data_IF_402762820807
#
_entry.id   IF_402762820807
#
_cell.length_a   1.000
_cell.length_b   1.000
_cell.length_c   1.000
_cell.angle_alpha   90.00
_cell.angle_beta   90.00
_cell.angle_gamma   90.00
#
_symmetry.space_group_name_H-M   'P 1'
#
loop_
_entity.id
_entity.type
_entity.pdbx_description
1 polymer ?
#
# COMPACT_ATOMS: atom_id res chain seq x y z
N UNK A 1 16.59 16.54 -25.58
CA UNK A 1 16.28 15.56 -25.95
C UNK A 1 14.91 15.10 -25.44
N UNK A 2 13.73 15.47 -26.47
CA UNK A 2 12.10 15.07 -26.26
C UNK A 2 12.09 13.90 -25.27
N UNK A 3 11.81 13.55 -23.61
CA UNK A 3 11.35 11.97 -23.41
C UNK A 3 10.20 12.20 -23.87
N UNK A 4 10.26 10.85 -24.51
CA UNK A 4 8.89 10.52 -25.10
C UNK A 4 8.54 9.30 -24.39
N UNK A 5 7.05 8.66 -24.41
CA UNK A 5 6.30 7.85 -23.49
C UNK A 5 7.11 6.17 -24.74
N UNK A 6 7.45 5.40 -23.91
CA UNK A 6 7.85 4.00 -24.81
C UNK A 6 6.62 3.75 -25.90
N UNK A 7 5.73 4.06 -25.44
CA UNK A 7 4.33 3.42 -26.26
C UNK A 7 4.25 4.45 -27.49
N UNK A 8 4.75 6.22 -27.51
CA UNK A 8 4.48 6.68 -28.61
C UNK A 8 6.23 6.63 -29.39
N UNK A 9 7.15 6.41 -28.41
CA UNK A 9 8.42 6.18 -29.34
C UNK A 9 8.32 4.93 -30.45
N UNK A 10 7.99 4.09 -30.23
CA UNK A 10 7.81 2.85 -31.38
C UNK A 10 6.67 3.07 -32.85
N UNK A 11 5.94 4.24 -32.08
CA UNK A 11 4.74 4.77 -32.85
C UNK A 11 5.15 6.30 -33.93
N UNK A 12 7.10 6.79 -33.95
CA UNK A 12 6.98 7.48 -34.32
C UNK A 12 7.31 7.23 -35.42
N UNK A 13 7.35 8.22 -36.92
CA UNK A 13 7.46 7.90 -37.99
C UNK A 13 8.42 7.71 -38.04
N UNK A 14 8.79 6.41 -39.59
CA UNK A 14 10.12 5.88 -39.67
C UNK A 14 10.71 5.42 -38.51
N UNK A 15 10.31 4.78 -37.57
CA UNK A 15 10.74 4.09 -36.62
C UNK A 15 10.23 2.62 -36.28
N UNK A 16 11.24 1.76 -36.63
CA UNK A 16 11.00 0.15 -37.08
C UNK A 16 11.81 -0.64 -35.89
N UNK A 17 12.75 -0.38 -35.52
CA UNK A 17 13.28 -0.97 -34.31
C UNK A 17 12.49 -1.25 -33.32
N UNK A 18 13.00 -2.84 -32.42
CA UNK A 18 12.11 -3.30 -31.43
C UNK A 18 13.52 -2.45 -30.37
N UNK A 19 12.22 -1.78 -29.03
CA UNK A 19 12.50 -0.75 -28.11
C UNK A 19 12.95 -2.34 -26.41
N UNK A 20 14.13 -1.86 -26.07
CA UNK A 20 14.62 -2.74 -24.49
C UNK A 20 15.09 -1.80 -24.05
N UNK A 21 14.19 -1.28 -22.66
CA UNK A 21 15.01 -0.39 -22.24
C UNK A 21 16.46 -0.94 -21.33
N UNK A 22 17.28 -0.34 -21.64
CA UNK A 22 18.71 -0.38 -21.07
C UNK A 22 18.26 -0.69 -19.48
N UNK A 23 17.71 0.39 -18.74
CA UNK A 23 17.02 0.69 -17.70
C UNK A 23 15.70 1.04 -17.56
N UNK A 24 14.98 0.67 -16.52
CA UNK A 24 13.90 1.47 -16.13
C UNK A 24 13.37 0.83 -14.72
N UNK A 25 12.29 1.44 -14.15
CA UNK A 25 11.67 1.02 -12.98
C UNK A 25 12.85 1.02 -11.87
N UNK A 26 13.33 2.63 -11.33
CA UNK A 26 14.27 2.74 -10.50
C UNK A 26 14.00 2.19 -9.17
N UNK A 27 14.79 1.28 -8.44
CA UNK A 27 14.58 0.49 -7.36
C UNK A 27 15.08 1.09 -5.87
N UNK A 28 15.42 2.07 -6.25
CA UNK A 28 16.25 3.05 -4.81
C UNK A 28 15.13 3.19 -3.67
N UNK A 29 15.35 2.40 -2.21
CA UNK A 29 14.82 1.99 -1.82
C UNK A 29 13.26 2.35 -1.58
N UNK A 30 11.81 2.96 -0.72
CA UNK A 30 10.77 2.68 -1.39
C UNK A 30 10.29 3.33 -2.31
N UNK A 31 10.46 1.99 -3.47
CA UNK A 31 10.40 2.33 -5.26
C UNK A 31 9.17 1.52 -5.75
N UNK A 32 9.23 1.41 -6.94
CA UNK A 32 8.71 0.40 -8.17
C UNK A 32 7.65 0.49 -7.97
N UNK A 33 6.62 1.25 -7.77
CA UNK A 33 5.56 2.00 -8.11
C UNK A 33 5.27 1.79 -8.91
N UNK A 34 4.07 1.23 -10.39
CA UNK A 34 3.97 1.35 -11.07
C UNK A 34 4.46 0.05 -12.14
N UNK A 35 4.78 -0.41 -12.01
CA UNK A 35 5.75 -1.45 -12.44
C UNK A 35 4.83 -2.11 -13.14
N UNK A 36 3.98 -2.78 -13.13
CA UNK A 36 2.95 -3.47 -13.83
C UNK A 36 2.37 -2.88 -15.07
N UNK A 37 2.27 -1.08 -14.85
CA UNK A 37 2.12 -0.44 -16.37
C UNK A 37 3.34 -0.84 -17.68
N UNK A 38 4.67 -0.90 -17.08
CA UNK A 38 5.39 -1.49 -18.00
C UNK A 38 5.02 -2.51 -18.51
N UNK A 39 5.09 -3.52 -17.59
CA UNK A 39 4.59 -5.16 -18.49
C UNK A 39 3.33 -5.11 -19.00
N UNK A 40 2.75 -4.54 -18.47
CA UNK A 40 1.40 -4.48 -19.49
C UNK A 40 1.68 -3.84 -20.99
N UNK A 41 2.08 -2.76 -20.98
CA UNK A 41 2.96 -2.39 -22.18
C UNK A 41 3.45 -3.39 -23.12
N UNK A 42 4.57 -3.93 -22.68
CA UNK A 42 5.05 -4.67 -23.19
C UNK A 42 4.61 -6.07 -23.48
N UNK A 43 3.56 -6.61 -22.83
CA UNK A 43 2.10 -7.71 -23.32
C UNK A 43 1.55 -7.32 -24.73
N UNK A 44 0.95 -6.10 -24.68
CA UNK A 44 0.64 -5.48 -25.51
C UNK A 44 1.20 -4.98 -26.69
N UNK A 45 2.57 -4.58 -26.66
CA UNK A 45 2.94 -4.10 -28.30
C UNK A 45 4.00 -5.20 -28.20
N UNK A 46 4.55 -6.05 -29.13
CA UNK A 46 5.45 -6.82 -30.22
C UNK A 46 6.65 -6.59 -30.07
N UNK A 47 6.70 -4.68 -30.32
CA UNK A 47 7.89 -3.94 -30.69
C UNK A 47 8.55 -3.36 -29.14
N UNK A 48 7.66 -3.79 -27.98
CA UNK A 48 8.23 -3.66 -26.83
C UNK A 48 8.72 -5.28 -25.69
N UNK A 49 9.77 -5.35 -26.09
CA UNK A 49 10.25 -6.33 -26.21
C UNK A 49 11.26 -6.24 -24.31
N UNK A 50 10.68 -5.87 -23.87
CA UNK A 50 10.95 -5.60 -22.16
C UNK A 50 12.19 -4.57 -22.06
N UNK A 51 13.01 -4.77 -20.74
CA UNK A 51 13.96 -3.93 -20.04
C UNK A 51 14.61 -4.46 -19.18
N UNK A 52 15.24 -3.84 -18.60
CA UNK A 52 16.57 -4.22 -17.41
C UNK A 52 15.85 -2.87 -15.92
N UNK A 53 15.65 -3.89 -15.06
CA UNK A 53 15.52 -3.09 -13.88
C UNK A 53 16.62 -2.37 -13.26
N UNK A 54 16.52 -0.85 -12.99
CA UNK A 54 17.93 -0.35 -12.44
C UNK A 54 17.67 -0.57 -10.88
N UNK A 55 18.14 -1.44 -9.85
CA UNK A 55 19.19 -2.71 -10.50
C UNK A 55 18.68 -3.79 -8.95
N UNK A 56 19.91 -4.67 -9.60
CA UNK A 56 20.36 -6.02 -9.05
C UNK A 56 20.48 -5.62 -6.81
N UNK A 57 20.83 -4.92 -6.77
CA UNK A 57 21.86 -5.08 -5.08
C UNK A 57 21.75 -3.60 -4.83
N UNK A 58 21.71 -3.02 -3.74
CA UNK A 58 22.22 -2.41 -3.16
C UNK A 58 23.86 -2.38 -2.82
N UNK A 59 24.63 -1.17 -3.15
CA UNK A 59 26.01 -1.13 -3.14
C UNK A 59 26.63 -0.63 -1.91
N UNK A 60 25.66 -0.80 -0.51
CA UNK A 60 25.81 -0.49 0.66
C UNK A 60 27.57 -1.17 0.86
N UNK A 61 28.21 -0.77 2.05
CA UNK A 61 29.11 -0.97 2.56
C UNK A 61 28.98 -1.31 3.88
N UNK A 62 30.01 -2.56 4.89
CA UNK A 62 29.25 -2.71 6.26
C UNK A 62 30.42 -1.81 6.58
N UNK A 63 29.79 -1.09 7.59
CA UNK A 63 30.73 -0.50 8.88
C UNK A 63 30.37 -1.03 10.43
N UNK A 64 31.11 -0.33 11.13
CA UNK A 64 31.05 -0.89 12.66
C UNK A 64 30.77 0.28 13.72
N UNK A 65 29.72 0.16 14.16
CA UNK A 65 29.62 1.21 15.11
C UNK A 65 31.32 1.02 16.72
N UNK A 66 30.77 2.23 17.85
CA UNK A 66 32.05 1.78 18.88
C UNK A 66 31.63 0.72 19.52
N UNK A 67 30.51 -0.03 19.42
CA UNK A 67 30.26 -0.97 20.06
C UNK A 67 30.54 -2.75 19.39
N UNK A 68 31.65 -2.46 17.97
CA UNK A 68 31.44 -3.85 17.11
C UNK A 68 30.31 -4.15 16.27
N UNK A 69 29.56 -3.13 16.34
CA UNK A 69 28.26 -3.33 15.78
C UNK A 69 27.92 -3.03 14.24
N UNK A 70 27.69 -3.91 13.33
CA UNK A 70 27.71 -3.84 11.87
C UNK A 70 26.67 -3.40 11.26
N UNK A 71 26.72 -1.89 10.54
CA UNK A 71 25.61 -0.96 9.87
C UNK A 71 26.11 -0.98 8.37
N UNK A 72 25.13 -0.90 7.61
CA UNK A 72 24.91 -0.23 6.24
C UNK A 72 25.29 1.13 5.90
N UNK A 73 26.53 1.86 5.65
CA UNK A 73 26.78 2.83 5.13
C UNK A 73 26.77 3.24 3.46
N UNK A 74 26.65 4.16 2.96
CA UNK A 74 26.71 5.07 1.72
C UNK A 74 27.39 5.57 1.91
N UNK A 75 27.48 6.85 0.47
CA UNK A 75 28.46 7.70 0.14
C UNK A 75 28.13 9.02 1.34
N UNK A 76 29.54 9.47 1.58
CA UNK A 76 30.23 10.23 2.67
C UNK A 76 30.25 9.58 4.32
N UNK A 77 30.19 8.42 4.16
CA UNK A 77 30.42 7.55 5.58
C UNK A 77 31.63 7.11 6.24
N UNK A 78 32.44 7.36 4.75
CA UNK A 78 33.89 6.96 4.80
C UNK A 78 34.84 8.00 4.25
N UNK A 79 34.07 8.97 4.77
CA UNK A 79 34.89 10.87 4.48
C UNK A 79 34.84 11.05 3.04
N UNK A 80 34.63 10.07 2.13
CA UNK A 80 34.50 10.93 0.64
C UNK A 80 33.81 11.68 0.37
N UNK A 81 34.45 12.73 -0.37
CA UNK A 81 33.76 14.15 -0.56
C UNK A 81 34.07 14.65 -2.17
N UNK A 82 33.66 15.01 -3.46
CA UNK A 82 32.00 14.79 -3.18
C UNK A 82 31.49 13.27 -2.91
N UNK A 83 30.29 13.46 -3.00
CA UNK A 83 29.67 12.34 -2.64
C UNK A 83 28.26 12.02 -3.00
N UNK A 84 27.84 11.05 -3.89
CA UNK A 84 26.15 11.30 -3.85
C UNK A 84 25.24 10.37 -2.71
N UNK A 85 25.74 10.31 -1.45
CA UNK A 85 24.82 9.79 -0.54
C UNK A 85 24.27 8.59 -1.09
N UNK A 86 22.87 7.94 -0.58
CA UNK A 86 22.37 6.85 -0.35
C UNK A 86 21.61 6.75 -2.02
N UNK A 87 22.52 7.16 -3.39
CA UNK A 87 22.13 6.96 -4.50
C UNK A 87 22.92 5.69 -4.90
N UNK A 88 23.27 4.98 -4.41
CA UNK A 88 24.01 4.06 -4.72
C UNK A 88 23.42 2.90 -4.44
N UNK A 89 22.24 3.00 -3.43
CA UNK A 89 21.30 1.65 -2.75
C UNK A 89 19.88 2.06 -3.67
N UNK A 90 20.33 1.49 -5.13
CA UNK A 90 19.07 1.08 -5.64
C UNK A 90 18.40 -0.16 -6.35
N UNK A 91 19.02 -1.19 -5.43
CA UNK A 91 18.71 -2.85 -5.36
C UNK A 91 17.20 -3.28 -5.46
N UNK A 92 16.57 -4.40 -5.82
CA UNK A 92 15.76 -5.18 -5.31
C UNK A 92 16.13 -5.69 -4.38
N UNK A 93 17.13 -6.04 -3.80
CA UNK A 93 17.37 -6.79 -2.95
C UNK A 93 18.79 -6.10 -1.61
N UNK A 94 18.53 -5.85 -0.85
CA UNK A 94 20.04 -5.57 0.41
C UNK A 94 21.64 -6.27 -0.37
N UNK A 95 22.55 -5.40 -0.09
CA UNK A 95 23.70 -5.95 -0.44
C UNK A 95 23.98 -7.07 0.41
N UNK A 96 23.59 -7.99 1.25
CA UNK A 96 22.89 -9.62 1.91
C UNK A 96 22.48 -10.39 1.17
N UNK A 97 21.98 -9.93 -0.12
CA UNK A 97 20.60 -10.38 -0.62
C UNK A 97 19.46 -10.81 -0.72
N UNK A 98 19.44 -9.74 1.08
CA UNK A 98 17.69 -10.21 1.53
C UNK A 98 17.02 -9.15 0.84
N UNK A 99 15.59 -9.98 0.23
CA UNK A 99 14.96 -9.19 -0.30
C UNK A 99 14.41 -8.24 -0.17
N UNK A 100 14.11 -6.98 -1.12
CA UNK A 100 13.16 -5.83 -0.80
C UNK A 100 11.52 -6.34 -1.50
N UNK A 101 11.03 -5.51 -0.69
CA UNK A 101 9.32 -5.78 -1.19
C UNK A 101 9.11 -6.12 -2.37
N UNK A 102 9.48 -4.94 -3.21
CA UNK A 102 9.98 -4.11 -4.32
C UNK A 102 10.30 -6.21 -5.71
N UNK A 103 10.64 -6.80 -4.72
CA UNK A 103 11.51 -7.94 -5.64
C UNK A 103 9.95 -8.28 -5.53
N UNK A 104 9.20 -9.12 -5.32
CA UNK A 104 8.17 -9.35 -5.09
C UNK A 104 6.81 -8.88 -5.51
N UNK A 105 7.15 -7.88 -6.54
CA UNK A 105 5.88 -7.21 -7.61
C UNK A 105 6.70 -7.80 -8.95
N UNK A 106 7.93 -7.18 -9.12
CA UNK A 106 9.11 -7.61 -9.98
C UNK A 106 8.44 -9.41 -10.80
N UNK A 107 8.60 -10.14 -9.36
CA UNK A 107 8.04 -11.36 -9.34
C UNK A 107 6.80 -11.82 -10.09
N UNK A 108 6.19 -11.46 -9.62
CA UNK A 108 4.42 -11.37 -10.40
C UNK A 108 4.21 -10.56 -11.55
N UNK A 109 4.90 -9.74 -11.80
CA UNK A 109 4.26 -8.67 -13.08
C UNK A 109 5.32 -9.56 -14.31
N UNK A 110 6.29 -10.08 -13.77
CA UNK A 110 7.48 -11.40 -14.62
C UNK A 110 6.91 -12.73 -14.51
N UNK A 111 5.94 -13.26 -14.00
CA UNK A 111 5.79 -14.52 -14.36
C UNK A 111 5.46 -14.83 -15.52
N UNK A 112 5.16 -15.85 -15.97
CA UNK A 112 5.27 -16.49 -17.29
C UNK A 112 3.66 -17.30 -18.01
N UNK A 113 3.24 -17.35 -16.63
CA UNK A 113 1.56 -17.87 -16.70
C UNK A 113 0.64 -16.95 -16.60
N UNK A 114 0.01 -16.21 -17.50
CA UNK A 114 -1.04 -15.41 -17.58
C UNK A 114 -2.75 -16.06 -17.21
N UNK A 115 -3.51 -15.44 -16.53
CA UNK A 115 -4.59 -15.90 -15.93
C UNK A 115 -6.00 -14.83 -16.14
N UNK A 116 -6.79 -15.43 -16.89
CA UNK A 116 -8.10 -14.95 -17.01
C UNK A 116 -9.38 -15.91 -16.44
N UNK A 117 -9.48 -15.18 -15.58
CA UNK A 117 -10.99 -16.14 -15.16
C UNK A 117 -12.80 -15.88 -15.99
N UNK A 118 -13.40 -16.72 -16.91
CA UNK A 118 -13.82 -17.13 -17.68
C UNK A 118 -15.38 -17.01 -16.76
N UNK A 119 -16.54 -16.94 -17.87
CA UNK A 119 -17.55 -17.54 -16.83
C UNK A 119 -17.93 -18.82 -16.97
N UNK A 120 -19.09 -19.38 -16.19
CA UNK A 120 -19.54 -20.72 -15.85
C UNK A 120 -18.11 -21.17 -14.99
N UNK A 121 -17.03 -20.42 -14.39
CA UNK A 121 -16.10 -21.02 -13.66
C UNK A 121 -14.64 -21.95 -14.16
N UNK A 122 -14.84 -21.17 -15.45
CA UNK A 122 -13.36 -21.69 -16.01
C UNK A 122 -12.33 -20.66 -15.83
N UNK A 123 -11.05 -20.81 -16.12
CA UNK A 123 -9.96 -20.84 -15.93
C UNK A 123 -9.35 -20.74 -16.60
N UNK A 124 -9.16 -19.66 -17.73
CA UNK A 124 -7.89 -19.88 -18.80
C UNK A 124 -6.74 -19.13 -18.42
N UNK A 125 -5.99 -20.06 -18.88
CA UNK A 125 -4.30 -20.32 -18.33
C UNK A 125 -3.36 -20.04 -19.84
N UNK A 126 -2.55 -19.16 -19.93
CA UNK A 126 -1.71 -18.54 -20.89
C UNK A 126 -0.34 -18.66 -20.84
N UNK A 127 0.46 -19.78 -21.01
CA UNK A 127 1.61 -19.96 -21.19
C UNK A 127 2.96 -18.78 -21.59
N UNK A 128 3.58 -18.13 -21.44
CA UNK A 128 4.68 -16.56 -22.23
C UNK A 128 5.45 -17.39 -22.12
N UNK A 129 5.87 -18.73 -22.33
CA UNK A 129 7.07 -19.61 -22.43
C UNK A 129 7.29 -19.77 -23.96
N UNK A 130 8.18 -19.39 -24.42
CA UNK A 130 9.11 -19.90 -26.15
C UNK A 130 9.23 -20.75 -26.81
N UNK A 131 9.63 -21.65 -25.89
CA UNK A 131 10.17 -23.10 -26.20
C UNK A 131 9.72 -24.38 -25.18
N UNK A 132 10.04 -24.23 -24.19
CA UNK A 132 9.32 -25.28 -22.77
C UNK A 132 7.83 -25.64 -23.01
N UNK A 133 7.22 -26.88 -22.35
CA UNK A 133 6.17 -26.98 -21.92
C UNK A 133 6.52 -27.24 -20.77
N UNK A 134 5.00 -26.82 -19.82
CA UNK A 134 4.83 -26.59 -18.61
C UNK A 134 5.26 -28.12 -17.80
N UNK A 135 5.70 -28.91 -18.13
CA UNK A 135 5.87 -30.24 -17.85
C UNK A 135 6.31 -30.06 -16.54
N UNK A 136 6.83 -29.15 -15.86
CA UNK A 136 7.17 -29.15 -14.46
C UNK A 136 6.48 -28.39 -13.64
N UNK A 137 4.93 -28.28 -13.71
CA UNK A 137 4.49 -27.38 -13.09
C UNK A 137 2.96 -27.92 -12.92
N UNK A 138 2.23 -27.46 -11.75
CA UNK A 138 0.92 -27.65 -11.33
C UNK A 138 0.13 -26.56 -10.50
N UNK A 139 -1.28 -26.20 -11.30
CA UNK A 139 -1.96 -25.34 -10.72
C UNK A 139 -2.97 -25.17 -9.42
N UNK A 140 -2.47 -24.80 -8.06
CA UNK A 140 -3.24 -25.13 -7.25
C UNK A 140 -4.12 -23.85 -6.96
N UNK A 141 -5.82 -24.25 -6.93
CA UNK A 141 -6.68 -22.84 -6.55
C UNK A 141 -7.10 -23.23 -4.93
N UNK A 142 -7.44 -22.18 -4.62
CA UNK A 142 -8.49 -22.02 -3.19
C UNK A 142 -9.56 -20.87 -2.96
N UNK A 143 -10.60 -20.99 -3.28
CA UNK A 143 -11.71 -20.34 -2.69
C UNK A 143 -12.18 -19.98 -1.35
N UNK A 144 -11.72 -18.83 -0.98
CA UNK A 144 -11.80 -18.42 0.36
C UNK A 144 -13.11 -17.22 0.55
N UNK A 145 -13.34 -17.42 2.06
CA UNK A 145 -14.31 -16.45 2.17
C UNK A 145 -14.05 -15.70 3.55
N UNK A 146 -13.70 -14.13 3.33
CA UNK A 146 -12.93 -14.18 5.22
C UNK A 146 -11.76 -14.42 5.24
N UNK A 147 -10.73 -15.12 4.60
CA UNK A 147 -9.95 -16.06 5.04
C UNK A 147 -10.10 -17.45 5.17
N UNK A 148 -11.13 -18.06 4.93
CA UNK A 148 -11.37 -19.21 5.50
C UNK A 148 -11.96 -20.13 3.97
N UNK A 149 -11.12 -21.02 4.71
CA UNK A 149 -10.97 -21.93 2.91
C UNK A 149 -12.47 -22.76 2.39
N UNK A 150 -13.07 -22.16 1.71
CA UNK A 150 -14.41 -22.88 0.99
C UNK A 150 -13.91 -24.14 0.50
N UNK A 151 -13.46 -24.19 -0.54
CA UNK A 151 -12.98 -25.28 -1.45
C UNK A 151 -11.35 -25.38 -1.65
N UNK A 152 -10.79 -26.18 -2.26
CA UNK A 152 -9.96 -26.09 -2.96
C UNK A 152 -9.69 -27.19 -3.71
N UNK A 153 -8.41 -27.20 -4.95
CA UNK A 153 -8.35 -28.29 -5.50
C UNK A 153 -6.47 -28.09 -6.52
N UNK A 154 -6.40 -28.79 -7.14
CA UNK A 154 -5.52 -29.01 -8.04
C UNK A 154 -5.86 -29.76 -9.45
N UNK A 155 -4.63 -28.58 -10.43
CA UNK A 155 -5.05 -29.31 -12.04
C UNK A 155 -3.34 -29.26 -12.84
N UNK A 156 -2.92 -30.16 -12.93
CA UNK A 156 -1.89 -30.78 -13.86
C UNK A 156 -1.76 -29.61 -15.08
N UNK A 157 -0.72 -29.14 -15.19
CA UNK A 157 -0.95 -27.94 -16.37
C UNK A 157 0.44 -28.79 -16.83
N UNK A 158 -0.15 -29.03 -18.58
CA UNK A 158 0.88 -29.01 -19.34
C UNK A 158 0.42 -28.93 -20.74
N UNK A 159 1.14 -27.23 -21.26
CA UNK A 159 0.42 -26.12 -21.85
C UNK A 159 2.26 -26.45 -22.65
N UNK A 160 2.01 -26.18 -24.60
CA UNK A 160 3.00 -25.94 -24.76
C UNK A 160 3.23 -24.27 -24.85
N UNK A 161 4.93 -24.59 -24.98
CA UNK A 161 5.00 -22.49 -25.63
C UNK A 161 3.59 -22.09 -26.72
N UNK A 162 3.54 -20.56 -25.80
CA UNK A 162 2.26 -19.57 -26.26
C UNK A 162 0.90 -20.52 -25.98
N UNK A 163 1.14 -21.46 -25.59
CA UNK A 163 -0.82 -22.38 -25.95
C UNK A 163 -1.18 -21.39 -24.77
N UNK A 164 -2.89 -21.21 -25.19
CA UNK A 164 -3.63 -20.60 -24.12
C UNK A 164 -4.59 -22.16 -24.23
N UNK A 165 -5.08 -22.63 -22.37
CA UNK A 165 -5.88 -23.31 -22.70
C UNK A 165 -7.05 -22.86 -21.17
N UNK A 166 -8.14 -23.44 -21.57
CA UNK A 166 -9.34 -23.38 -20.15
C UNK A 166 -9.44 -24.70 -19.62
N UNK A 167 -9.76 -24.13 -18.01
CA UNK A 167 -9.80 -25.61 -17.00
C UNK A 167 -11.14 -24.91 -16.60
N UNK A 168 -12.25 -26.67 -16.05
CA UNK A 168 -13.01 -26.05 -15.16
C UNK A 168 -12.43 -26.14 -13.77
N UNK A 169 -12.76 -25.31 -13.35
CA UNK A 169 -12.76 -24.95 -11.83
C UNK A 169 -14.21 -25.94 -11.00
N UNK A 170 -13.84 -26.53 -10.15
CA UNK A 170 -15.49 -26.86 -9.54
C UNK A 170 -15.39 -26.25 -8.43
N UNK A 171 -15.89 -25.31 -8.70
CA UNK A 171 -16.47 -24.05 -7.49
C UNK A 171 -17.92 -24.46 -6.73
N UNK A 172 -17.68 -24.31 -5.40
CA UNK A 172 -19.21 -24.50 -4.71
C UNK A 172 -19.91 -23.51 -5.39
N UNK A 173 -21.37 -24.02 -4.60
CA UNK A 173 -22.18 -21.93 -4.57
C UNK A 173 -21.62 -21.54 -3.73
N UNK A 174 -21.72 -20.40 -3.71
CA UNK A 174 -21.19 -19.59 -2.76
C UNK A 174 -22.59 -18.72 -1.85
N UNK A 175 -23.00 -19.50 -0.78
CA UNK A 175 -24.34 -19.31 -0.26
C UNK A 175 -24.15 -17.86 1.01
N UNK A 176 -22.68 -18.22 1.79
CA UNK A 176 -22.47 -17.59 2.95
C UNK A 176 -22.24 -15.79 2.64
N UNK A 177 -22.80 -14.72 2.85
CA UNK A 177 -22.27 -13.25 2.76
C UNK A 177 -20.40 -13.80 3.56
N UNK A 178 -20.06 -12.17 2.86
CA UNK A 178 -18.93 -11.56 3.10
C UNK A 178 -18.04 -11.66 2.09
N UNK A 179 -16.61 -11.27 1.67
CA UNK A 179 -15.52 -11.16 0.63
C UNK A 179 -14.99 -12.32 0.69
N UNK A 180 -15.90 -12.77 -0.84
CA UNK A 180 -15.24 -14.22 -1.24
C UNK A 180 -13.89 -14.00 -2.55
N UNK A 181 -13.00 -14.51 -2.58
CA UNK A 181 -11.86 -14.41 -3.12
C UNK A 181 -11.36 -15.84 -4.07
N UNK A 182 -11.50 -16.01 -4.72
CA UNK A 182 -10.40 -17.43 -5.67
C UNK A 182 -8.92 -16.79 -5.95
N UNK A 183 -8.19 -17.82 -5.77
CA UNK A 183 -6.82 -17.58 -5.64
C UNK A 183 -6.23 -18.71 -6.27
N UNK A 184 -5.80 -18.58 -7.16
CA UNK A 184 -4.45 -19.82 -7.78
C UNK A 184 -3.11 -19.22 -7.97
N UNK A 185 -2.69 -20.49 -7.92
CA UNK A 185 -1.11 -20.11 -8.07
C UNK A 185 -0.53 -21.65 -8.46
N UNK A 186 0.84 -21.17 -9.51
CA UNK A 186 1.73 -22.26 -9.95
C UNK A 186 3.12 -22.70 -9.26
N UNK A 187 2.89 -24.04 -9.08
CA UNK A 187 3.80 -24.49 -8.07
C UNK A 187 4.66 -25.55 -9.10
N UNK A 188 5.94 -25.47 -9.09
CA UNK A 188 6.97 -26.34 -9.64
C UNK A 188 6.86 -27.74 -8.57
N UNK A 189 6.63 -28.90 -9.69
CA UNK A 189 6.16 -30.27 -9.13
C UNK A 189 7.66 -30.88 -8.47
N UNK A 190 8.59 -30.52 -9.71
CA UNK A 190 10.03 -31.40 -8.77
C UNK A 190 10.91 -29.87 -8.57
N UNK A 191 12.08 -29.78 -7.95
CA UNK A 191 13.42 -29.30 -7.81
C UNK A 191 14.34 -29.06 -9.18
N UNK A 192 15.15 -28.13 -9.41
CA UNK A 192 15.77 -27.72 -10.36
C UNK A 192 17.27 -27.22 -9.86
N UNK A 193 18.00 -26.98 -10.77
CA UNK A 193 18.77 -25.94 -10.41
C UNK A 193 19.44 -24.63 -9.84
N UNK A 194 17.87 -24.17 -10.08
CA UNK A 194 17.58 -22.84 -9.54
C UNK A 194 16.06 -22.95 -8.67
N UNK A 195 15.27 -24.04 -8.33
CA UNK A 195 14.44 -23.33 -7.34
C UNK A 195 14.12 -24.83 -6.85
N UNK A 196 13.79 -25.48 -5.55
CA UNK A 196 13.27 -26.01 -5.05
C UNK A 196 12.16 -26.70 -5.41
N UNK A 197 10.96 -27.74 -5.28
CA UNK A 197 10.23 -28.38 -4.99
C UNK A 197 9.27 -27.55 -4.71
N UNK A 198 8.24 -27.24 -5.13
CA UNK A 198 6.77 -26.42 -4.48
C UNK A 198 7.26 -24.99 -5.06
N UNK A 199 8.23 -24.66 -5.37
CA UNK A 199 8.64 -23.22 -5.69
C UNK A 199 7.45 -22.45 -6.67
N UNK A 200 6.55 -21.87 -6.21
CA UNK A 200 5.51 -20.73 -6.60
C UNK A 200 6.15 -20.10 -7.91
N UNK A 201 5.75 -19.95 -8.99
CA UNK A 201 6.49 -18.88 -10.08
C UNK A 201 5.45 -18.62 -11.02
N UNK A 202 4.13 -18.51 -10.04
CA UNK A 202 3.25 -17.77 -11.39
C UNK A 202 1.56 -17.52 -10.16
N UNK A 203 1.28 -16.39 -9.73
CA UNK A 203 -0.04 -16.54 -8.89
C UNK A 203 -0.87 -15.33 -9.48
N UNK A 204 -2.21 -15.52 -9.20
CA UNK A 204 -3.28 -14.57 -9.22
C UNK A 204 -4.66 -14.48 -8.28
N UNK A 205 -5.61 -13.64 -8.08
CA UNK A 205 -6.32 -13.62 -7.04
C UNK A 205 -7.65 -12.82 -8.18
N UNK A 206 -8.68 -13.05 -7.57
CA UNK A 206 -9.95 -12.10 -8.05
C UNK A 206 -11.22 -12.38 -7.03
N UNK A 207 -11.79 -11.09 -6.94
CA UNK A 207 -12.92 -10.98 -5.93
C UNK A 207 -14.02 -11.61 -6.58
N UNK A 208 -14.73 -12.52 -6.05
CA UNK A 208 -15.80 -13.53 -6.43
C UNK A 208 -17.07 -12.23 -6.14
N UNK A 209 -18.05 -12.68 -6.89
CA UNK A 209 -19.37 -11.92 -6.47
C UNK A 209 -20.24 -13.02 -5.52
N UNK A 210 -20.90 -12.44 -4.17
CA UNK A 210 -21.05 -12.78 -2.99
C UNK A 210 -22.19 -11.89 -2.82
N UNK A 211 -23.30 -12.64 -1.88
CA UNK A 211 -24.42 -11.99 -1.03
C UNK A 211 -23.69 -10.76 -0.20
N UNK A 212 -24.00 -9.58 0.14
CA UNK A 212 -24.18 -8.73 0.80
C UNK A 212 -24.60 -9.43 2.16
N UNK A 213 -23.43 -9.20 3.37
CA UNK A 213 -24.22 -9.40 4.92
C UNK A 213 -25.33 -8.86 5.19
N UNK A 214 -26.46 -9.56 5.51
CA UNK A 214 -27.42 -9.00 6.40
C UNK A 214 -26.79 -7.86 7.30
N UNK A 215 -27.02 -7.19 7.65
CA UNK A 215 -26.28 -6.70 8.95
C UNK A 215 -27.30 -7.31 10.29
N UNK A 216 -26.53 -7.62 10.75
CA UNK A 216 -27.01 -7.88 12.28
C UNK A 216 -27.42 -6.90 13.01
N UNK A 217 -28.49 -6.59 13.39
CA UNK A 217 -29.20 -5.39 14.30
C UNK A 217 -29.06 -6.09 15.86
N UNK A 218 -27.83 -6.51 16.47
CA UNK A 218 -27.44 -6.91 17.89
C UNK A 218 -28.40 -6.07 18.52
N UNK A 219 -29.24 -6.92 19.78
CA UNK A 219 -30.43 -6.09 20.58
C UNK A 219 -29.60 -5.61 21.52
N UNK A 220 -30.40 -4.33 21.71
CA UNK A 220 -30.18 -2.87 22.65
C UNK A 220 -29.77 -3.66 23.97
N UNK A 221 -28.20 -3.51 24.05
CA UNK A 221 -27.41 -3.57 25.22
C UNK A 221 -28.01 -2.43 26.33
N UNK A 222 -26.61 -2.31 27.41
CA UNK A 222 -26.50 -1.11 28.16
C UNK A 222 -26.65 0.02 27.18
N UNK A 223 -26.86 1.07 27.09
CA UNK A 223 -26.39 1.99 26.79
C UNK A 223 -25.02 2.33 27.45
N UNK A 224 -23.78 3.38 26.95
CA UNK A 224 -22.96 3.54 27.05
C UNK A 224 -22.69 4.90 28.61
N UNK A 225 -22.15 4.75 29.52
CA UNK A 225 -22.32 5.62 30.25
C UNK A 225 -21.38 7.09 30.00
N UNK A 226 -21.88 8.08 29.61
CA UNK A 226 -21.16 9.49 29.71
C UNK A 226 -21.15 10.34 30.85
N UNK A 227 -19.66 10.60 30.67
CA UNK A 227 -19.50 11.48 32.05
C UNK A 227 -18.80 13.12 31.48
N UNK A 228 -19.01 13.79 31.93
CA UNK A 228 -17.96 15.69 31.37
C UNK A 228 -17.75 15.98 32.47
N UNK A 229 -16.62 16.90 32.54
CA UNK A 229 -16.48 17.85 32.88
C UNK A 229 -15.63 18.64 31.70
N UNK A 230 -15.00 19.88 32.83
CA UNK A 230 -14.61 21.04 32.13
C UNK A 230 -13.32 20.63 30.58
N UNK A 231 -12.68 19.59 31.20
CA UNK A 231 -11.33 19.22 30.55
C UNK A 231 -11.70 18.17 29.58
N UNK A 232 -12.43 17.15 30.67
CA UNK A 232 -12.49 15.83 29.44
C UNK A 232 -14.13 15.16 28.89
N UNK A 233 -14.36 14.46 28.36
CA UNK A 233 -15.67 13.75 27.81
C UNK A 233 -15.19 12.35 27.95
N UNK A 234 -15.25 11.81 28.88
CA UNK A 234 -15.13 10.20 29.20
C UNK A 234 -16.60 9.48 28.81
N UNK A 235 -16.19 8.18 28.73
CA UNK A 235 -17.59 7.21 28.09
C UNK A 235 -16.68 5.95 28.27
N UNK A 236 -18.15 5.34 28.87
CA UNK A 236 -17.71 3.88 29.70
C UNK A 236 -18.66 2.85 29.68
N UNK A 237 -17.86 1.66 28.97
CA UNK A 237 -18.96 0.40 28.90
C UNK A 237 -18.06 -0.87 29.41
N UNK A 238 -18.54 -1.65 30.20
CA UNK A 238 -18.01 -2.17 30.73
C UNK A 238 -16.76 -2.31 31.15
N UNK A 239 -15.67 -2.75 30.90
CA UNK A 239 -14.47 -2.89 31.29
C UNK A 239 -13.66 -1.80 29.76
N UNK A 240 -14.39 -1.12 29.07
CA UNK A 240 -13.62 0.06 28.36
C UNK A 240 -14.63 1.30 29.13
N UNK A 241 -13.71 2.12 28.35
CA UNK A 241 -13.51 3.85 28.89
C UNK A 241 -12.62 4.44 27.81
N UNK A 242 -13.09 5.49 27.17
CA UNK A 242 -12.60 6.40 26.28
C UNK A 242 -12.10 7.57 27.05
N UNK A 243 -11.50 8.17 26.69
CA UNK A 243 -11.43 9.43 27.58
C UNK A 243 -10.82 10.80 26.08
N UNK A 244 -12.16 11.04 25.67
CA UNK A 244 -11.85 12.67 24.86
C UNK A 244 -11.64 14.03 25.64
N UNK A 245 -10.10 14.73 24.88
CA UNK A 245 -10.09 16.00 25.93
C UNK A 245 -10.44 16.98 25.04
N UNK A 246 -11.08 17.96 26.14
CA UNK A 246 -12.37 18.80 25.59
C UNK A 246 -11.55 20.01 24.44
N UNK A 247 -10.17 20.50 24.96
CA UNK A 247 -9.56 21.24 24.39
C UNK A 247 -8.80 21.02 22.98
N UNK A 248 -8.33 19.56 22.96
CA UNK A 248 -7.75 19.44 21.80
C UNK A 248 -8.85 18.43 20.93
N UNK A 249 -9.81 18.55 21.13
CA UNK A 249 -10.46 17.62 19.89
C UNK A 249 -10.62 16.48 20.01
N UNK A 250 -9.25 15.19 20.66
CA UNK A 250 -8.87 13.85 20.72
C UNK A 250 -9.32 12.98 21.65
N UNK A 251 -9.12 12.03 20.84
CA UNK A 251 -9.55 10.98 22.06
C UNK A 251 -7.74 10.38 22.42
N UNK A 252 -7.54 10.84 23.69
CA UNK A 252 -6.61 11.23 24.82
C UNK A 252 -6.04 10.04 25.24
N UNK A 253 -7.05 8.93 25.80
CA UNK A 253 -6.67 7.96 26.18
C UNK A 253 -8.07 6.76 26.22
N UNK A 254 -7.52 5.32 25.78
CA UNK A 254 -8.48 5.00 25.67
C UNK A 254 -8.01 3.44 27.23
N UNK A 255 -8.99 2.94 27.41
CA UNK A 255 -8.89 2.11 29.04
C UNK A 255 -9.34 0.73 28.78
N UNK A 256 -8.22 -0.38 28.75
CA UNK A 256 -9.03 -1.67 29.04
C UNK A 256 -8.78 -2.31 30.25
N UNK A 257 -9.65 -2.67 30.99
CA UNK A 257 -9.61 -3.10 32.59
C UNK A 257 -8.93 -2.05 33.33
N UNK A 258 -8.89 -0.72 32.87
CA UNK A 258 -8.37 0.14 34.18
C UNK A 258 -7.22 0.27 33.24
N UNK A 259 -6.52 -0.28 32.59
CA UNK A 259 -5.19 -0.10 31.85
C UNK A 259 -5.40 0.72 30.41
N UNK A 260 -4.24 2.30 31.00
CA UNK A 260 -4.19 2.70 29.23
C UNK A 260 -3.51 2.19 28.19
N UNK A 261 -4.06 2.26 27.11
CA UNK A 261 -3.32 1.49 26.13
C UNK A 261 -3.12 2.66 24.82
N UNK A 262 -2.73 3.56 25.11
CA UNK A 262 -2.37 5.06 23.99
C UNK A 262 -0.99 5.66 24.72
N UNK A 263 0.01 5.67 24.10
CA UNK A 263 1.04 6.32 24.41
C UNK A 263 1.13 7.54 24.25
N UNK A 264 -0.20 7.92 23.19
CA UNK A 264 -0.29 9.33 22.43
C UNK A 264 -1.10 9.14 21.97
N UNK A 265 -1.83 10.56 21.80
CA UNK A 265 -3.62 10.65 21.67
C UNK A 265 -3.91 10.39 20.08
N UNK A 266 -4.95 9.58 19.56
CA UNK A 266 -5.41 9.39 18.24
C UNK A 266 -5.63 10.61 17.69
N UNK A 267 -4.98 11.09 16.26
CA UNK A 267 -5.02 12.33 15.53
C UNK A 267 -4.93 12.05 13.95
N UNK A 268 -5.46 13.09 13.58
CA UNK A 268 -5.08 12.87 11.92
C UNK A 268 -3.77 12.96 11.84
N UNK A 269 -3.35 12.29 10.50
CA UNK A 269 -1.78 12.41 9.74
C UNK A 269 -2.26 12.69 8.41
N UNK A 270 -1.92 13.64 8.34
CA UNK A 270 -1.44 13.96 6.52
C UNK A 270 -0.13 14.11 5.83
N UNK A 271 0.58 13.25 6.77
CA UNK A 271 2.09 13.18 5.84
C UNK A 271 2.88 12.30 5.93
N UNK A 272 4.18 11.81 5.63
CA UNK A 272 4.92 10.56 5.79
C UNK A 272 6.11 11.09 5.85
N UNK A 273 7.20 10.45 6.51
CA UNK A 273 8.21 10.27 6.58
C UNK A 273 8.92 10.23 4.77
N UNK A 274 9.93 11.52 4.07
CA UNK A 274 9.93 11.24 2.87
C UNK A 274 10.50 10.29 2.24
N UNK A 275 10.06 9.50 1.20
CA UNK A 275 10.83 8.14 0.51
C UNK A 275 11.46 9.07 -0.34
N UNK A 276 12.89 8.23 -0.82
CA UNK A 276 13.98 8.29 -1.67
C UNK A 276 13.27 8.86 -3.21
N UNK A 277 12.20 8.58 -3.69
CA UNK A 277 11.54 9.24 -4.46
C UNK A 277 10.63 10.39 -4.33
N UNK A 278 10.14 11.16 -3.31
CA UNK A 278 9.76 11.95 -2.92
C UNK A 278 11.06 13.05 -2.72
N UNK A 279 12.11 12.96 -2.24
CA UNK A 279 13.28 13.87 -2.58
C UNK A 279 14.18 14.14 -3.62
N UNK A 280 14.26 12.82 -4.43
CA UNK A 280 14.57 13.36 -5.75
C UNK A 280 16.22 13.50 -5.70
N UNK A 281 16.75 14.41 -6.15
CA UNK A 281 17.74 14.78 -6.34
C UNK A 281 18.11 15.89 -5.40
N UNK A 282 17.06 16.59 -4.43
CA UNK A 282 17.00 17.67 -3.62
C UNK A 282 17.74 17.77 -2.43
N UNK A 283 18.50 18.55 -2.34
CA UNK A 283 19.66 18.41 -1.03
C UNK A 283 19.21 19.86 -0.23
N UNK A 284 20.46 19.72 0.76
CA UNK A 284 20.38 21.13 1.87
C UNK A 284 21.21 22.44 1.29
N UNK A 285 22.03 22.03 0.20
CA UNK A 285 22.75 23.33 -0.26
C UNK A 285 22.33 23.14 -1.81
N UNK A 286 21.70 22.46 -2.51
CA UNK A 286 21.02 22.22 -3.49
C UNK A 286 19.58 22.29 -3.79
N UNK A 287 18.47 22.96 -3.35
CA UNK A 287 17.15 22.30 -3.18
C UNK A 287 16.43 22.42 -4.64
N UNK A 288 15.76 21.22 -5.09
CA UNK A 288 14.57 20.91 -6.19
C UNK A 288 13.67 21.37 -5.88
N UNK A 289 13.21 22.27 -6.07
CA UNK A 289 11.46 22.75 -5.81
C UNK A 289 10.34 21.84 -6.42
N UNK A 290 11.00 21.38 -7.68
CA UNK A 290 9.97 20.07 -8.09
C UNK A 290 9.59 18.64 -7.56
N UNK A 291 10.73 18.59 -6.39
CA UNK A 291 10.90 17.53 -5.35
C UNK A 291 9.50 17.42 -4.75
N UNK A 292 8.53 16.12 -4.09
CA UNK A 292 7.77 16.39 -3.71
C UNK A 292 7.40 16.72 -2.54
N UNK A 293 8.68 16.42 -1.37
CA UNK A 293 9.08 16.80 -0.29
C UNK A 293 9.59 18.24 -0.32
N UNK A 294 9.91 18.83 -1.11
CA UNK A 294 9.81 20.44 -0.95
C UNK A 294 8.68 20.91 -1.15
N UNK A 295 7.79 20.60 -2.40
CA UNK A 295 6.30 20.92 -2.35
C UNK A 295 5.68 20.82 -0.62
N UNK A 296 5.58 20.19 -0.33
CA UNK A 296 5.31 19.85 1.01
C UNK A 296 5.80 20.68 2.19
N UNK A 297 7.03 20.99 2.06
CA UNK A 297 7.79 21.98 3.16
C UNK A 297 7.31 22.92 2.48
N UNK A 298 7.15 23.85 1.07
CA UNK A 298 6.71 24.88 1.04
C UNK A 298 4.98 25.21 1.00
N UNK A 299 4.63 24.04 1.25
CA UNK A 299 3.22 24.13 1.36
C UNK A 299 2.69 23.90 2.53
N UNK A 300 3.73 23.76 4.08
CA UNK A 300 3.95 23.96 5.17
C UNK A 300 2.76 22.16 5.69
N UNK A 301 3.24 21.59 5.11
CA UNK A 301 2.63 20.18 5.27
C UNK A 301 3.40 19.60 6.69
N UNK A 302 4.38 19.78 6.98
CA UNK A 302 5.28 18.95 7.97
C UNK A 302 5.31 19.49 9.32
N UNK A 303 4.64 21.11 9.52
CA UNK A 303 4.63 21.87 10.46
C UNK A 303 3.15 22.17 10.73
N UNK A 304 2.10 21.47 10.57
CA UNK A 304 0.72 21.25 10.41
C UNK A 304 0.11 21.44 12.10
N UNK A 305 -0.60 22.80 11.81
CA UNK A 305 -0.99 23.21 13.10
C UNK A 305 -2.64 23.08 13.13
N UNK A 306 -3.17 22.34 14.25
CA UNK A 306 -4.35 21.83 14.35
C UNK A 306 -5.19 22.55 15.41
N UNK A 307 -6.54 23.33 14.89
CA UNK A 307 -7.42 24.15 15.59
C UNK A 307 -8.67 23.15 15.73
N UNK A 308 -9.11 22.97 16.92
CA UNK A 308 -10.14 22.44 17.10
C UNK A 308 -11.28 23.77 16.73
N UNK A 309 -12.44 23.83 15.78
CA UNK A 309 -13.37 24.55 15.38
C UNK A 309 -14.45 23.64 16.13
N UNK A 310 -15.07 22.57 16.46
CA UNK A 310 -16.34 21.98 17.37
C UNK A 310 -16.26 20.64 17.73
N UNK A 311 -16.60 20.77 19.01
CA UNK A 311 -16.67 19.43 19.85
C UNK A 311 -17.87 19.20 20.86
N UNK A 312 -18.72 18.59 20.35
CA UNK A 312 -19.62 18.12 20.90
C UNK A 312 -20.07 16.65 21.34
N UNK A 313 -20.73 15.95 22.08
CA UNK A 313 -21.07 15.01 22.58
C UNK A 313 -22.25 14.97 23.37
N UNK A 314 -22.88 13.59 23.02
CA UNK A 314 -24.13 13.42 22.79
C UNK A 314 -24.29 12.01 23.19
N UNK A 315 -25.11 11.62 24.34
CA UNK A 315 -26.10 10.20 25.04
C UNK A 315 -27.21 10.50 23.44
N UNK A 316 -27.24 9.27 23.47
CA UNK A 316 -28.73 8.66 22.55
C UNK A 316 -29.32 7.27 23.01
N UNK A 317 -29.85 6.93 22.52
CA UNK A 317 -30.58 6.00 23.19
C UNK A 317 -29.88 5.11 23.49
N UNK A 318 -28.66 3.70 22.64
CA UNK A 318 -27.95 2.77 22.88
C UNK A 318 -26.79 3.35 22.41
N UNK A 319 -26.64 4.51 22.45
CA UNK A 319 -25.06 5.00 22.25
C UNK A 319 -24.31 6.39 22.69
N UNK A 320 -22.95 6.88 22.62
CA UNK A 320 -22.56 7.53 22.84
C UNK A 320 -21.55 8.60 21.54
N UNK A 321 -22.25 9.65 21.40
CA UNK A 321 -21.61 9.84 20.27
C UNK A 321 -20.67 11.20 20.09
N UNK A 322 -19.41 11.28 20.18
CA UNK A 322 -18.94 12.94 20.07
C UNK A 322 -18.22 12.90 18.81
N UNK A 323 -18.77 14.29 18.31
CA UNK A 323 -18.19 14.74 16.90
C UNK A 323 -17.40 15.93 17.23
N UNK A 324 -16.27 15.68 16.41
CA UNK A 324 -14.68 16.66 16.56
C UNK A 324 -14.59 17.33 15.03
N UNK A 325 -14.27 18.50 14.86
CA UNK A 325 -14.27 19.05 13.94
C UNK A 325 -12.87 20.31 14.05
N UNK A 326 -11.65 19.60 13.21
CA UNK A 326 -10.45 20.40 12.80
C UNK A 326 -10.35 20.86 11.91
N UNK A 327 -9.39 22.61 11.87
CA UNK A 327 -8.87 22.96 11.02
C UNK A 327 -7.92 22.75 11.26
N UNK A 328 -6.24 22.21 10.18
CA UNK A 328 -5.60 22.12 10.05
C UNK A 328 -4.76 23.44 8.98
N UNK A 329 -3.81 23.29 9.87
CA UNK A 329 -3.06 24.97 9.27
C UNK A 329 -1.79 25.12 8.49
N UNK A 330 -1.44 25.57 7.51
CA UNK A 330 0.36 25.43 6.92
C UNK A 330 0.52 26.69 6.27
N UNK A 331 1.69 27.22 7.17
CA UNK A 331 2.00 28.70 6.39
C UNK A 331 0.68 29.58 6.13
N UNK A 332 -0.06 29.39 7.46
CA UNK A 332 -1.59 30.80 7.84
C UNK A 332 -2.54 30.11 7.06
N UNK A 333 -2.35 29.55 6.44
CA UNK A 333 -3.68 28.59 4.90
C UNK A 333 -4.10 27.50 5.91
N UNK A 334 -5.77 27.56 5.73
CA UNK A 334 -6.35 25.81 6.02
C UNK A 334 -6.14 25.29 4.69
N UNK A 335 -5.17 24.22 5.11
CA UNK A 335 -5.21 22.94 3.85
C UNK A 335 -6.29 22.03 3.95
N UNK A 336 -6.36 21.28 5.30
CA UNK A 336 -7.24 20.41 5.79
C UNK A 336 -8.56 20.85 6.63
N UNK A 337 -9.83 20.37 6.51
CA UNK A 337 -10.70 20.28 7.47
C UNK A 337 -11.15 18.99 7.57
N UNK A 338 -10.94 18.59 8.85
CA UNK A 338 -10.82 16.61 9.16
C UNK A 338 -12.63 16.96 10.17
N UNK A 339 -13.85 16.03 9.99
CA UNK A 339 -14.75 16.11 10.58
C UNK A 339 -15.18 14.30 10.84
N UNK A 340 -15.26 14.39 12.41
CA UNK A 340 -14.65 12.99 12.93
C UNK A 340 -16.43 12.72 13.73
N UNK A 341 -16.79 11.58 13.81
CA UNK A 341 -17.56 11.04 14.58
C UNK A 341 -17.16 9.66 15.19
N UNK A 342 -17.03 9.94 16.79
CA UNK A 342 -17.04 8.99 17.56
C UNK A 342 -18.07 8.16 18.37
N UNK A 343 -18.79 7.17 17.37
CA UNK A 343 -19.86 6.72 18.13
C UNK A 343 -19.61 5.01 18.83
N UNK A 344 -19.39 5.60 20.30
CA UNK A 344 -19.69 4.14 21.21
C UNK A 344 -20.86 3.38 21.34
N UNK A 345 -21.04 2.36 21.15
CA UNK A 345 -22.57 1.72 21.13
C UNK A 345 -22.33 0.57 22.48
N UNK A 346 -23.64 0.18 22.55
CA UNK A 346 -24.10 -1.14 23.51
C UNK A 346 -23.68 -2.08 23.46
N UNK A 347 -22.50 -2.46 22.07
CA UNK A 347 -21.62 -4.05 22.86
C UNK A 347 -20.43 -3.24 23.07
N UNK A 348 -20.06 -1.87 23.02
CA UNK A 348 -18.83 -1.06 23.36
C UNK A 348 -18.30 -1.23 22.36
N UNK A 349 -18.71 -1.32 21.07
CA UNK A 349 -17.58 -1.03 19.89
C UNK A 349 -17.31 0.75 19.94
N UNK A 350 -16.40 0.63 19.33
CA UNK A 350 -16.17 2.18 18.94
C UNK A 350 -15.71 2.61 17.38
N UNK A 351 -17.01 3.15 16.67
CA UNK A 351 -17.09 3.33 15.63
C UNK A 351 -16.36 5.02 15.21
N UNK A 352 -15.78 5.13 14.12
CA UNK A 352 -15.29 5.81 13.80
C UNK A 352 -15.23 6.18 12.56
N UNK A 353 -16.10 7.75 12.17
CA UNK A 353 -16.12 8.18 10.87
C UNK A 353 -15.41 9.63 10.69
N UNK A 354 -14.97 9.32 9.45
CA UNK A 354 -13.98 10.66 9.44
C UNK A 354 -14.11 11.19 7.86
N UNK A 355 -14.75 12.95 7.87
CA UNK A 355 -14.98 13.36 6.64
C UNK A 355 -13.67 14.51 6.36
N UNK A 356 -12.65 14.29 5.26
CA UNK A 356 -11.63 15.24 5.54
C UNK A 356 -12.02 16.10 3.81
N UNK A 357 -12.36 17.50 3.84
CA UNK A 357 -11.96 18.68 3.27
C UNK A 357 -10.72 18.57 2.81
N UNK A 358 -10.18 18.97 1.58
CA UNK A 358 -8.05 19.59 0.98
C UNK A 358 -9.07 20.67 0.26
N UNK A 359 -8.23 21.52 1.05
CA UNK A 359 -7.93 22.84 -0.09
C UNK A 359 -8.18 22.78 -1.19
N UNK A 360 -8.68 23.40 -2.25
CA UNK A 360 -8.68 23.13 -3.99
C UNK A 360 -7.70 23.83 -3.89
N UNK A 361 -6.81 23.13 -5.31
CA UNK A 361 -5.89 24.04 -5.96
C UNK A 361 -5.84 24.95 -6.56
N UNK A 362 -5.71 26.09 -5.68
CA UNK A 362 -5.62 27.52 -6.42
C UNK A 362 -4.19 27.34 -7.84
N UNK A 363 -4.84 27.92 -8.91
CA UNK A 363 -4.31 27.88 -10.01
C UNK A 363 -3.48 28.93 -10.24
N UNK A 364 -3.32 30.23 -9.27
CA UNK A 364 -3.12 31.54 -9.68
C UNK A 364 -1.26 31.86 -9.18
N UNK A 365 -0.75 30.96 -8.28
CA UNK A 365 0.45 31.26 -7.66
C UNK A 365 1.74 30.01 -8.13
N UNK A 366 1.79 29.52 -9.09
CA UNK A 366 2.40 28.93 -9.44
C UNK A 366 3.80 27.82 -8.81
N UNK A 367 2.92 27.95 -7.20
CA UNK A 367 2.74 26.88 -6.56
C UNK A 367 1.69 25.84 -6.63
N UNK A 368 2.23 24.67 -7.12
CA UNK A 368 0.97 23.68 -7.27
C UNK A 368 1.30 22.85 -5.54
N UNK A 369 -0.05 22.58 -5.55
CA UNK A 369 -0.67 22.13 -4.17
C UNK A 369 -0.07 20.92 -4.19
N UNK A 370 0.18 20.31 -3.55
CA UNK A 370 1.12 18.99 -3.77
C UNK A 370 -0.13 17.63 -3.46
N UNK A 371 -0.15 16.49 -4.19
CA UNK A 371 -1.11 15.64 -3.65
C UNK A 371 -0.89 15.72 -2.32
N UNK A 372 -1.60 14.99 -1.41
CA UNK A 372 -1.54 14.31 -0.39
C UNK A 372 -0.79 13.29 -0.10
N UNK A 373 0.10 12.41 0.53
CA UNK A 373 0.86 11.67 0.92
C UNK A 373 0.26 10.96 1.50
N UNK A 374 -0.37 10.86 2.54
CA UNK A 374 -1.50 10.56 3.33
C UNK A 374 -2.72 10.97 4.05
N UNK A 375 -3.39 9.89 4.24
CA UNK A 375 -4.83 10.79 4.68
C UNK A 375 -4.96 9.62 5.59
N UNK A 376 -5.19 9.69 7.21
CA UNK A 376 -5.50 8.40 8.01
C UNK A 376 -5.24 9.11 9.34
N UNK A 377 -6.00 8.31 10.35
CA UNK A 377 -5.46 8.56 11.71
C UNK A 377 -3.92 7.65 12.30
N UNK A 378 -3.48 8.36 13.02
CA UNK A 378 -2.42 7.33 13.60
C UNK A 378 -2.55 7.65 15.76
N UNK A 379 -2.04 6.87 16.35
CA UNK A 379 -2.06 6.69 17.55
C UNK A 379 -0.95 5.69 17.92
N UNK A 380 0.26 5.90 19.19
CA UNK A 380 1.04 4.96 19.77
C UNK A 380 0.42 4.71 20.59
N UNK A 381 0.80 3.07 20.66
CA UNK A 381 0.02 1.94 21.69
C UNK A 381 0.81 1.10 22.50
#
# INVERSE_FOLDING_TARGET
>A
MPKWSIKKWIGLPEEHRPLILCEYAHAMGNSFGGFSKYWEAFRQHPRLQGGFVWDWVDQSLVKYDENDQPWSAYGGDFGDTPNDRQFCMNGLVFADRTPHPALFEAKQAQQFFQFRLLPENRLEVTSEYLFRHSDNERLIWALKNEGEVLASGELSLYLAPEETREFPLELPEIISPGQVWLHVEVLRTASTSWSEAGHSCAQAQWQLPSALARPTISPVGAAPLLQMDDRHVDVFHGDQHWRFERRSGLLSQWFSHQRPTLLTPLQDNFTRAPLDNDIGISEAAHIDPNAWVERWKAAGMYDLTPELLSFDADRLSNAVLVRTVHRWQGNGKTLFISRKSYRIDSEGELHITVDVEIAPRHASSGAYWPQLPACGSGARS
#
